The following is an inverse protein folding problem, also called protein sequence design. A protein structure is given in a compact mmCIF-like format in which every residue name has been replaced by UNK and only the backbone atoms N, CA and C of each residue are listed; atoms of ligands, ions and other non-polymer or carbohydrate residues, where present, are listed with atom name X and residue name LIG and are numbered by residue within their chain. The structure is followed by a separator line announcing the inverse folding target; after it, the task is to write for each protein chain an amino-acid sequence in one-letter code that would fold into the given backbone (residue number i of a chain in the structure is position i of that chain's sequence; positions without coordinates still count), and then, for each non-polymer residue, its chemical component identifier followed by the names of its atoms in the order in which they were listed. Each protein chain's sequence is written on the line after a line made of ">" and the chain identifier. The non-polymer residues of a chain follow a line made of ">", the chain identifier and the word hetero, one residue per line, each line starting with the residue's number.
data_IF_573166956275
#
_entry.id   IF_573166956275
#
_cell.length_a   1.000
_cell.length_b   1.000
_cell.length_c   1.000
_cell.angle_alpha   90.00
_cell.angle_beta   90.00
_cell.angle_gamma   90.00
#
_symmetry.space_group_name_H-M   'P 1'
#
loop_
_entity.id
_entity.type
_entity.pdbx_description
1 polymer ?
#
# COMPACT_ATOMS: atom_id res chain seq x y z
N UNK A 1 -41.70 -68.38 13.33
CA UNK A 1 -42.64 -69.19 12.66
C UNK A 1 -43.51 -70.10 13.27
N UNK A 2 -44.74 -69.65 12.83
CA UNK A 2 -46.31 -70.33 13.88
C UNK A 2 -45.95 -71.52 13.73
N UNK A 3 -46.20 -72.72 14.58
CA UNK A 3 -46.49 -73.92 13.73
C UNK A 3 -48.03 -74.10 13.14
N UNK A 4 -47.75 -74.24 11.88
CA UNK A 4 -49.00 -74.11 11.32
C UNK A 4 -49.56 -75.60 11.27
N UNK A 5 -50.70 -75.82 11.72
CA UNK A 5 -51.58 -76.82 11.52
C UNK A 5 -52.39 -77.12 9.74
N UNK A 6 -52.13 -77.66 9.56
CA UNK A 6 -51.97 -77.84 7.91
C UNK A 6 -53.46 -78.93 8.58
N UNK A 7 -54.69 -78.33 7.68
CA UNK A 7 -55.89 -79.26 7.81
C UNK A 7 -55.94 -80.59 7.88
N UNK A 8 -55.04 -81.18 6.60
CA UNK A 8 -54.47 -82.60 5.98
C UNK A 8 -53.21 -82.65 5.50
N UNK A 9 -52.32 -83.17 6.09
CA UNK A 9 -50.71 -83.02 6.27
C UNK A 9 -50.64 -84.29 5.41
N UNK A 10 -49.18 -84.27 4.17
CA UNK A 10 -48.56 -84.99 3.66
C UNK A 10 -48.82 -86.20 4.23
N UNK A 11 -47.91 -86.70 5.59
CA UNK A 11 -47.83 -87.60 6.62
C UNK A 11 -49.31 -88.01 6.79
N UNK A 12 -50.19 -87.41 7.19
CA UNK A 12 -51.96 -87.84 6.70
C UNK A 12 -52.44 -88.90 5.88
N UNK A 13 -52.03 -87.87 4.52
CA UNK A 13 -52.53 -88.71 3.52
C UNK A 13 -51.55 -89.77 3.04
N UNK A 14 -50.82 -89.84 3.34
CA UNK A 14 -49.99 -91.02 2.69
C UNK A 14 -50.40 -91.84 4.04
N UNK A 15 -50.51 -91.28 4.94
CA UNK A 15 -50.77 -92.79 6.05
C UNK A 15 -52.42 -92.56 5.85
N UNK A 16 -53.34 -92.03 5.86
CA UNK A 16 -54.75 -92.21 5.15
C UNK A 16 -54.94 -93.01 4.13
N UNK A 17 -54.08 -92.87 3.11
CA UNK A 17 -53.85 -93.50 1.39
C UNK A 17 -53.61 -94.97 1.81
N UNK A 18 -52.18 -94.99 2.44
CA UNK A 18 -52.11 -96.68 2.46
C UNK A 18 -52.53 -97.56 3.60
N UNK A 19 -53.50 -97.08 4.54
CA UNK A 19 -54.29 -96.93 5.81
C UNK A 19 -55.24 -97.65 4.88
N UNK A 20 -56.26 -96.96 3.98
CA UNK A 20 -57.69 -96.78 2.92
C UNK A 20 -57.36 -98.09 2.25
N UNK A 21 -55.47 -97.96 1.27
CA UNK A 21 -55.55 -99.04 0.29
C UNK A 21 -55.05 -100.18 0.93
N UNK A 22 -54.53 -100.64 2.31
CA UNK A 22 -54.17 -101.71 2.59
C UNK A 22 -56.11 -102.43 3.32
N UNK A 23 -56.74 -101.31 3.71
CA UNK A 23 -58.38 -102.16 3.65
C UNK A 23 -59.03 -102.63 2.60
N UNK A 24 -58.99 -101.40 1.49
CA UNK A 24 -59.47 -102.41 0.51
C UNK A 24 -58.71 -103.61 -0.04
N UNK A 25 -57.68 -103.67 -0.56
CA UNK A 25 -56.82 -104.48 -1.01
C UNK A 25 -56.87 -106.11 -0.17
N UNK A 26 -56.63 -105.78 1.00
CA UNK A 26 -57.05 -106.86 2.17
C UNK A 26 -58.50 -107.55 2.05
N UNK A 27 -59.44 -106.34 2.17
CA UNK A 27 -61.01 -107.07 1.75
C UNK A 27 -61.55 -107.52 0.95
N UNK A 28 -60.98 -107.13 -0.39
CA UNK A 28 -61.12 -107.85 -1.93
C UNK A 28 -60.52 -109.00 -1.60
N UNK A 29 -59.19 -109.31 -1.42
CA UNK A 29 -58.68 -110.45 -1.38
C UNK A 29 -59.31 -111.42 -0.41
N UNK A 30 -59.73 -111.07 0.80
CA UNK A 30 -60.37 -111.60 1.52
C UNK A 30 -61.64 -112.55 1.00
N UNK A 31 -62.58 -111.22 0.56
CA UNK A 31 -64.07 -111.37 -0.42
C UNK A 31 -63.33 -112.54 -1.48
N UNK A 32 -62.68 -112.27 -2.27
CA UNK A 32 -62.08 -113.47 -3.35
C UNK A 32 -61.62 -115.15 -2.77
N UNK A 33 -60.87 -114.90 -1.54
CA UNK A 33 -60.64 -116.14 -1.41
C UNK A 33 -61.66 -116.78 -0.72
N UNK A 34 -62.49 -116.48 0.66
CA UNK A 34 -63.41 -116.78 1.35
C UNK A 34 -64.79 -116.99 1.15
N UNK A 35 -65.01 -115.83 -0.16
CA UNK A 35 -66.75 -116.23 -0.38
C UNK A 35 -66.47 -116.23 -2.03
N UNK A 36 -66.15 -116.19 -3.05
CA UNK A 36 -65.99 -115.97 -4.47
C UNK A 36 -65.48 -117.11 -4.89
N UNK A 37 -64.47 -117.88 -3.99
CA UNK A 37 -63.80 -118.96 -4.03
C UNK A 37 -64.98 -120.37 -4.62
N UNK A 38 -65.72 -120.64 -3.25
CA UNK A 38 -67.17 -121.07 -3.48
C UNK A 38 -67.95 -121.61 -3.89
N UNK A 39 -68.15 -119.93 -4.43
CA UNK A 39 -69.25 -119.96 -5.15
C UNK A 39 -69.01 -120.07 -6.92
N UNK A 40 -67.61 -119.50 -7.28
CA UNK A 40 -67.66 -119.81 -8.77
C UNK A 40 -66.43 -119.97 -9.49
N UNK A 41 -65.52 -120.54 -8.59
CA UNK A 41 -64.12 -120.96 -8.65
C UNK A 41 -63.60 -122.62 -8.04
N UNK A 42 -64.70 -123.32 -7.48
CA UNK A 42 -64.40 -124.80 -6.61
C UNK A 42 -63.92 -125.49 -7.58
N UNK A 43 -63.72 -125.57 -9.14
CA UNK A 43 -63.22 -126.24 -9.46
C UNK A 43 -61.48 -126.11 -9.98
N UNK A 44 -61.03 -125.07 -9.38
CA UNK A 44 -59.19 -124.67 -9.55
C UNK A 44 -58.72 -125.10 -8.32
N UNK A 45 -57.80 -125.64 -8.17
CA UNK A 45 -56.94 -125.71 -6.84
C UNK A 45 -56.87 -124.40 -5.39
N UNK A 46 -57.22 -125.06 -4.34
CA UNK A 46 -57.19 -123.40 -3.86
C UNK A 46 -56.10 -122.64 -3.15
N UNK A 47 -54.75 -123.48 -3.20
CA UNK A 47 -53.68 -122.86 -3.03
C UNK A 47 -53.21 -122.26 -4.18
N UNK A 48 -53.29 -122.64 -5.45
CA UNK A 48 -53.13 -121.91 -6.55
C UNK A 48 -53.94 -120.62 -7.03
N UNK A 49 -55.50 -120.81 -6.66
CA UNK A 49 -56.01 -119.22 -6.71
C UNK A 49 -55.68 -118.11 -5.39
N UNK A 50 -55.36 -118.86 -4.51
CA UNK A 50 -55.16 -117.47 -3.03
C UNK A 50 -53.29 -117.26 -3.71
N UNK A 51 -52.70 -117.89 -4.34
CA UNK A 51 -51.63 -117.37 -4.57
C UNK A 51 -51.78 -116.09 -5.78
N UNK A 52 -52.50 -116.55 -6.71
CA UNK A 52 -52.72 -115.37 -7.65
C UNK A 52 -53.38 -114.22 -7.58
N UNK A 53 -54.84 -114.31 -6.35
CA UNK A 53 -55.26 -113.16 -5.48
C UNK A 53 -54.16 -112.49 -5.18
N UNK A 54 -53.33 -113.01 -4.26
CA UNK A 54 -52.30 -112.01 -3.76
C UNK A 54 -51.22 -111.28 -4.43
N UNK A 55 -50.89 -112.03 -5.51
CA UNK A 55 -50.23 -111.42 -6.66
C UNK A 55 -50.74 -110.81 -7.15
N UNK A 56 -52.13 -110.72 -7.47
CA UNK A 56 -53.14 -109.27 -8.47
C UNK A 56 -53.27 -108.42 -7.13
N UNK A 57 -53.06 -108.19 -5.84
CA UNK A 57 -53.74 -107.37 -4.87
C UNK A 57 -52.02 -106.51 -4.37
N UNK A 58 -51.35 -107.24 -4.93
CA UNK A 58 -49.51 -107.17 -4.85
C UNK A 58 -49.47 -106.24 -6.29
N UNK A 59 -50.15 -106.50 -7.23
CA UNK A 59 -49.64 -105.46 -8.71
C UNK A 59 -50.71 -104.36 -8.44
N UNK A 60 -51.53 -104.94 -8.05
CA UNK A 60 -52.84 -103.60 -8.17
C UNK A 60 -52.53 -102.62 -6.62
N UNK A 61 -52.09 -103.17 -6.20
CA UNK A 61 -51.08 -101.65 -4.68
C UNK A 61 -50.18 -100.75 -5.28
N UNK A 62 -49.45 -101.48 -6.23
CA UNK A 62 -48.18 -100.98 -6.99
C UNK A 62 -48.76 -99.93 -7.99
N UNK A 63 -49.62 -100.52 -8.32
CA UNK A 63 -50.23 -99.28 -9.62
C UNK A 63 -50.92 -98.47 -9.00
N UNK A 64 -51.54 -98.66 -7.90
CA UNK A 64 -52.25 -97.17 -7.09
C UNK A 64 -51.32 -96.59 -6.32
N UNK A 65 -50.19 -96.88 -5.99
CA UNK A 65 -49.14 -96.46 -5.05
C UNK A 65 -48.34 -95.85 -5.92
N UNK A 66 -48.00 -96.09 -7.72
CA UNK A 66 -47.46 -95.14 -8.63
C UNK A 66 -48.50 -93.98 -9.18
N UNK A 67 -49.78 -93.96 -9.34
CA UNK A 67 -50.54 -92.92 -9.52
C UNK A 67 -50.43 -92.21 -7.86
N UNK A 68 -50.16 -92.72 -7.16
CA UNK A 68 -50.49 -91.54 -5.95
C UNK A 68 -48.98 -91.25 -5.67
N UNK A 69 -47.55 -91.82 -6.15
CA UNK A 69 -46.55 -90.77 -6.36
C UNK A 69 -46.73 -89.66 -7.31
N UNK A 70 -47.70 -89.98 -8.39
CA UNK A 70 -47.61 -88.61 -9.36
C UNK A 70 -47.89 -87.57 -8.54
N UNK A 71 -48.70 -87.55 -7.60
CA UNK A 71 -49.56 -86.42 -7.19
C UNK A 71 -48.46 -85.73 -6.26
N UNK A 72 -47.34 -86.56 -5.25
CA UNK A 72 -46.04 -86.08 -4.91
C UNK A 72 -45.00 -85.27 -5.58
N UNK A 73 -45.04 -85.96 -6.28
CA UNK A 73 -43.69 -85.92 -7.05
C UNK A 73 -43.60 -84.39 -8.08
N UNK A 74 -45.28 -84.79 -9.25
CA UNK A 74 -45.49 -83.79 -10.12
C UNK A 74 -44.65 -82.34 -9.43
N UNK A 75 -45.20 -81.87 -8.19
CA UNK A 75 -45.02 -80.27 -7.68
C UNK A 75 -43.40 -80.47 -6.88
N UNK A 76 -43.38 -81.24 -6.93
CA UNK A 76 -41.35 -81.50 -6.21
C UNK A 76 -40.69 -81.17 -7.36
N UNK A 77 -41.12 -81.91 -8.59
CA UNK A 77 -40.19 -81.24 -9.82
C UNK A 77 -40.62 -80.09 -10.40
N UNK A 78 -41.74 -79.34 -10.07
CA UNK A 78 -41.39 -78.01 -10.32
C UNK A 78 -41.35 -77.28 -9.78
N UNK A 79 -40.73 -77.25 -8.27
CA UNK A 79 -40.21 -76.92 -7.61
C UNK A 79 -38.66 -76.95 -7.55
N UNK A 80 -38.35 -78.05 -7.81
CA UNK A 80 -37.34 -78.50 -8.34
C UNK A 80 -36.23 -77.40 -9.83
N UNK A 81 -36.97 -77.61 -10.76
CA UNK A 81 -36.97 -76.97 -11.79
C UNK A 81 -37.34 -75.44 -11.60
N UNK A 82 -38.24 -74.86 -10.67
CA UNK A 82 -38.08 -73.23 -10.41
C UNK A 82 -36.20 -72.89 -9.78
N UNK A 83 -36.05 -73.84 -8.48
CA UNK A 83 -35.11 -73.44 -7.93
C UNK A 83 -33.89 -73.59 -8.76
N UNK A 84 -33.74 -74.30 -10.38
CA UNK A 84 -32.68 -74.65 -11.06
C UNK A 84 -32.97 -73.38 -11.57
N UNK A 85 -34.12 -72.86 -12.29
CA UNK A 85 -34.42 -71.59 -12.71
C UNK A 85 -33.48 -70.47 -12.36
N UNK A 86 -34.11 -70.19 -10.36
CA UNK A 86 -33.44 -69.39 -10.31
C UNK A 86 -32.09 -69.49 -9.67
N UNK A 87 -31.54 -71.03 -9.55
CA UNK A 87 -29.58 -70.76 -9.47
C UNK A 87 -29.19 -69.94 -10.86
N UNK A 88 -29.68 -70.69 -11.74
CA UNK A 88 -29.19 -69.41 -13.32
C UNK A 88 -30.12 -68.64 -13.32
N UNK A 89 -30.16 -66.97 -11.98
CA UNK A 89 -30.61 -66.12 -12.52
C UNK A 89 -32.28 -65.47 -12.52
N UNK A 90 -32.97 -66.96 -13.42
CA UNK A 90 -34.38 -66.68 -14.20
C UNK A 90 -34.88 -66.57 -12.64
N UNK A 91 -35.77 -65.47 -12.27
CA UNK A 91 -35.98 -65.49 -10.86
C UNK A 91 -37.59 -64.45 -11.29
N UNK A 92 -37.81 -64.21 -12.21
CA UNK A 92 -39.14 -63.57 -12.82
C UNK A 92 -40.46 -64.24 -12.81
N UNK A 93 -40.54 -65.49 -12.43
CA UNK A 93 -41.94 -66.36 -12.33
C UNK A 93 -41.81 -67.01 -10.88
N UNK A 94 -43.06 -66.87 -10.08
CA UNK A 94 -43.47 -67.65 -8.94
C UNK A 94 -43.78 -68.66 -9.67
N UNK A 95 -43.45 -70.12 -8.86
CA UNK A 95 -43.81 -70.94 -8.99
C UNK A 95 -45.19 -71.49 -8.34
N UNK A 96 -45.98 -72.34 -9.19
CA UNK A 96 -47.32 -72.67 -9.06
C UNK A 96 -47.39 -73.54 -7.92
N UNK A 97 -48.53 -73.21 -7.26
CA UNK A 97 -48.46 -73.54 -5.89
C UNK A 97 -49.64 -75.08 -5.56
N UNK A 98 -49.50 -75.73 -4.94
CA UNK A 98 -50.26 -77.17 -5.40
C UNK A 98 -51.73 -76.60 -4.87
N UNK A 99 -52.60 -77.11 -4.97
CA UNK A 99 -53.90 -77.10 -4.69
C UNK A 99 -54.21 -77.89 -3.46
N UNK A 100 -53.14 -78.57 -2.72
CA UNK A 100 -53.39 -78.96 -1.29
C UNK A 100 -52.86 -77.70 -0.26
N UNK A 101 -53.84 -78.16 0.27
CA UNK A 101 -53.26 -77.77 1.92
C UNK A 101 -52.65 -78.20 2.49
N UNK A 102 -50.96 -78.81 2.31
CA UNK A 102 -49.92 -79.75 3.02
C UNK A 102 -48.76 -78.73 3.05
N UNK A 103 -47.90 -79.68 3.54
CA UNK A 103 -46.03 -78.94 3.08
C UNK A 103 -45.86 -78.59 2.20
N UNK A 104 -46.20 -79.52 1.04
CA UNK A 104 -45.68 -79.33 -0.18
C UNK A 104 -46.26 -77.53 -0.61
N UNK A 105 -47.24 -77.31 -0.65
CA UNK A 105 -47.89 -75.99 -0.64
C UNK A 105 -47.24 -74.88 0.21
N UNK A 106 -46.94 -75.02 1.48
CA UNK A 106 -46.02 -74.83 2.35
C UNK A 106 -45.07 -74.47 2.06
N UNK A 107 -44.19 -74.96 1.52
CA UNK A 107 -42.88 -75.22 0.82
C UNK A 107 -42.55 -74.46 -0.62
N UNK A 108 -43.91 -74.49 -1.81
CA UNK A 108 -44.27 -73.50 -2.75
C UNK A 108 -44.12 -72.01 -2.17
N UNK A 109 -45.26 -71.74 -1.01
CA UNK A 109 -45.12 -70.21 -0.50
C UNK A 109 -44.11 -69.77 0.01
N UNK A 110 -43.07 -70.58 0.74
CA UNK A 110 -41.94 -70.45 1.33
C UNK A 110 -41.05 -69.68 -0.05
N UNK A 111 -40.58 -70.55 -0.77
CA UNK A 111 -40.41 -70.33 -2.34
C UNK A 111 -40.61 -69.30 -2.83
N UNK A 112 -41.52 -68.61 -2.97
CA UNK A 112 -41.82 -67.61 -3.68
C UNK A 112 -41.96 -66.26 -2.79
N UNK A 113 -41.76 -66.69 -1.41
CA UNK A 113 -41.20 -65.57 -0.42
C UNK A 113 -39.82 -64.99 -1.01
N UNK A 114 -39.08 -66.18 -0.86
CA UNK A 114 -37.84 -66.28 -0.85
C UNK A 114 -37.66 -65.51 -2.56
N UNK A 115 -38.34 -66.28 -3.48
CA UNK A 115 -37.87 -65.63 -4.57
C UNK A 115 -38.32 -63.18 -4.80
N UNK A 116 -39.53 -63.41 -4.20
CA UNK A 116 -40.14 -62.08 -3.99
C UNK A 116 -38.54 -61.23 -3.39
N UNK A 117 -37.79 -61.81 -2.19
CA UNK A 117 -36.99 -61.31 -1.76
C UNK A 117 -35.42 -61.00 -2.56
N UNK A 118 -35.53 -61.63 -3.29
CA UNK A 118 -34.69 -61.92 -3.97
C UNK A 118 -34.68 -60.57 -5.42
N UNK A 119 -35.84 -60.31 -5.92
CA UNK A 119 -36.15 -59.42 -6.62
C UNK A 119 -35.95 -58.22 -5.96
N UNK A 120 -36.33 -57.90 -4.51
CA UNK A 120 -36.25 -56.63 -3.94
C UNK A 120 -35.07 -56.38 -3.88
N UNK A 121 -34.03 -57.49 -3.37
CA UNK A 121 -32.65 -57.40 -2.92
C UNK A 121 -31.84 -56.55 -4.60
N UNK A 122 -32.10 -57.23 -6.11
CA UNK A 122 -31.74 -57.08 -7.19
C UNK A 122 -32.18 -55.50 -7.40
N UNK A 123 -33.26 -55.06 -7.02
CA UNK A 123 -34.15 -53.95 -7.75
C UNK A 123 -33.20 -52.97 -6.71
N UNK A 124 -33.32 -52.80 -5.49
CA UNK A 124 -32.52 -52.01 -4.57
C UNK A 124 -31.06 -52.03 -4.95
N UNK A 125 -30.42 -52.84 -5.33
CA UNK A 125 -29.09 -52.83 -6.14
C UNK A 125 -28.98 -52.07 -7.31
N UNK A 126 -29.93 -52.22 -8.13
CA UNK A 126 -29.91 -51.52 -9.42
C UNK A 126 -30.03 -50.14 -9.19
N UNK A 127 -31.16 -49.73 -8.26
CA UNK A 127 -31.44 -48.87 -7.82
C UNK A 127 -30.10 -47.78 -7.73
N UNK A 128 -29.26 -48.09 -6.42
CA UNK A 128 -28.27 -48.19 -5.64
C UNK A 128 -27.21 -47.96 -6.39
N UNK A 129 -26.67 -48.64 -7.61
CA UNK A 129 -26.33 -48.64 -8.74
C UNK A 129 -26.35 -46.95 -9.52
N UNK A 130 -27.55 -46.68 -9.94
CA UNK A 130 -27.81 -45.61 -10.52
C UNK A 130 -27.58 -44.06 -9.74
N UNK A 131 -27.76 -44.56 -8.47
CA UNK A 131 -27.88 -43.40 -7.65
C UNK A 131 -25.79 -43.02 -7.47
N UNK A 132 -25.53 -44.39 -7.37
CA UNK A 132 -23.48 -44.30 -7.53
C UNK A 132 -23.13 -43.28 -8.59
N UNK A 133 -23.48 -43.92 -9.58
CA UNK A 133 -23.65 -43.44 -11.06
C UNK A 133 -23.14 -41.87 -11.52
N UNK A 134 -24.75 -41.50 -10.47
CA UNK A 134 -25.09 -40.07 -10.95
C UNK A 134 -23.99 -39.73 -9.79
N UNK A 135 -23.66 -39.80 -8.39
CA UNK A 135 -22.65 -39.22 -7.55
C UNK A 135 -21.34 -39.21 -7.97
N UNK A 136 -20.90 -40.55 -9.51
CA UNK A 136 -19.70 -40.47 -9.77
C UNK A 136 -19.44 -39.23 -10.71
N UNK A 137 -20.36 -39.02 -11.37
CA UNK A 137 -20.40 -37.48 -12.30
C UNK A 137 -20.50 -36.46 -11.57
N UNK A 138 -21.16 -36.63 -10.15
CA UNK A 138 -21.21 -35.24 -9.87
C UNK A 138 -19.82 -35.27 -9.26
N UNK A 139 -18.91 -36.15 -8.76
CA UNK A 139 -17.71 -36.02 -7.84
C UNK A 139 -16.42 -35.71 -9.01
N UNK A 140 -16.81 -35.93 -10.13
CA UNK A 140 -15.96 -35.58 -11.26
C UNK A 140 -15.94 -33.91 -11.93
N UNK A 141 -16.67 -33.52 -11.93
CA UNK A 141 -17.18 -32.53 -12.37
C UNK A 141 -16.55 -31.85 -11.11
N UNK A 142 -17.51 -31.92 -10.32
CA UNK A 142 -16.43 -31.03 -9.23
C UNK A 142 -15.23 -31.00 -8.60
N UNK A 143 -14.44 -32.18 -9.38
CA UNK A 143 -12.65 -32.16 -8.97
C UNK A 143 -12.42 -31.44 -9.95
N UNK A 144 -12.73 -32.04 -11.78
CA UNK A 144 -12.83 -30.44 -12.60
C UNK A 144 -12.23 -29.28 -12.03
N UNK A 145 -13.99 -28.49 -11.87
CA UNK A 145 -13.62 -27.38 -11.54
C UNK A 145 -12.97 -26.94 -10.17
N UNK A 146 -12.63 -27.84 -9.57
CA UNK A 146 -11.73 -27.85 -8.28
C UNK A 146 -10.02 -27.31 -8.82
N UNK A 147 -9.62 -28.32 -9.85
CA UNK A 147 -8.67 -28.45 -10.83
C UNK A 147 -8.52 -27.21 -11.26
N UNK A 148 -9.51 -26.25 -11.79
CA UNK A 148 -9.59 -24.98 -12.64
C UNK A 148 -8.71 -24.09 -11.78
N UNK A 149 -9.77 -23.99 -10.48
CA UNK A 149 -9.50 -23.38 -9.66
C UNK A 149 -8.33 -23.23 -8.81
N UNK A 150 -7.67 -24.46 -8.62
CA UNK A 150 -6.23 -24.55 -7.99
C UNK A 150 -5.02 -23.67 -9.16
N UNK A 151 -5.60 -24.08 -10.29
CA UNK A 151 -4.43 -23.47 -11.37
C UNK A 151 -4.68 -21.69 -11.88
N UNK A 152 -6.40 -21.04 -11.15
CA UNK A 152 -6.26 -19.31 -10.87
C UNK A 152 -5.59 -19.32 -9.50
N UNK A 153 -5.94 -19.93 -8.46
CA UNK A 153 -5.05 -19.41 -7.06
C UNK A 153 -3.37 -19.98 -7.79
N UNK A 154 -3.16 -20.78 -8.25
CA UNK A 154 -1.48 -20.61 -8.43
C UNK A 154 -1.16 -19.58 -9.14
N UNK A 155 -1.80 -18.95 -10.74
CA UNK A 155 -1.63 -17.54 -11.16
C UNK A 155 -1.52 -16.31 -10.27
N UNK A 156 -2.77 -16.44 -9.32
CA UNK A 156 -2.95 -15.39 -8.81
C UNK A 156 -1.38 -15.35 -7.52
N UNK A 157 -1.18 -16.10 -7.16
CA UNK A 157 -0.30 -16.37 -6.18
C UNK A 157 1.58 -16.04 -6.68
N UNK A 158 1.47 -16.68 -7.97
CA UNK A 158 2.46 -15.73 -8.85
C UNK A 158 2.70 -14.40 -9.25
N UNK A 159 1.59 -13.90 -9.40
CA UNK A 159 1.47 -12.29 -9.41
C UNK A 159 1.67 -11.52 -8.20
N UNK A 160 1.25 -11.93 -6.94
CA UNK A 160 1.44 -11.73 -5.53
C UNK A 160 2.81 -12.02 -5.63
N UNK A 161 3.70 -12.93 -5.40
CA UNK A 161 4.88 -12.99 -4.93
C UNK A 161 5.63 -12.47 -5.91
N UNK A 162 5.61 -11.74 -7.29
CA UNK A 162 6.08 -10.58 -7.91
C UNK A 162 5.97 -9.23 -7.62
N UNK A 163 4.62 -8.99 -6.87
CA UNK A 163 4.05 -8.01 -6.36
C UNK A 163 5.37 -7.34 -5.10
N UNK A 164 5.34 -9.03 -4.44
CA UNK A 164 5.85 -8.53 -3.11
C UNK A 164 7.35 -8.44 -3.52
N UNK A 165 7.94 -9.27 -4.38
CA UNK A 165 9.54 -8.68 -5.06
C UNK A 165 10.05 -7.20 -5.71
N UNK A 166 9.08 -7.03 -6.10
CA UNK A 166 9.23 -5.84 -6.68
C UNK A 166 8.76 -4.39 -5.63
N UNK A 167 7.65 -4.59 -4.49
CA UNK A 167 8.16 -3.95 -3.32
C UNK A 167 9.11 -3.72 -2.79
N UNK A 168 9.67 -5.19 -2.36
CA UNK A 168 11.13 -5.32 -1.57
C UNK A 168 12.25 -4.36 -2.13
N UNK A 169 12.15 -4.44 -4.00
CA UNK A 169 13.16 -3.66 -4.51
C UNK A 169 13.16 -2.73 -4.62
N UNK A 170 11.59 -2.02 -4.41
CA UNK A 170 11.48 -0.09 -4.31
C UNK A 170 12.24 -0.17 -3.20
N UNK A 171 11.23 -0.65 -1.90
CA UNK A 171 11.65 0.02 -0.84
C UNK A 171 13.31 -0.20 -0.59
N UNK A 172 14.27 -1.13 -1.19
CA UNK A 172 15.55 -0.54 -0.78
C UNK A 172 15.92 0.40 -1.88
N UNK A 173 15.53 1.03 -2.68
CA UNK A 173 15.92 2.28 -3.59
C UNK A 173 15.37 3.32 -2.44
N UNK A 174 14.37 3.04 -2.26
CA UNK A 174 13.51 4.31 -1.02
C UNK A 174 14.62 4.76 -0.06
N UNK A 175 15.52 3.53 0.49
CA UNK A 175 16.25 3.53 1.42
C UNK A 175 17.69 4.17 1.16
N UNK A 176 17.84 3.52 -0.26
CA UNK A 176 19.37 4.42 -0.91
C UNK A 176 18.44 5.96 -1.13
N UNK A 177 17.52 6.02 -1.51
CA UNK A 177 17.39 7.89 -1.74
C UNK A 177 17.08 8.51 -0.28
N UNK A 178 16.67 7.66 1.08
CA UNK A 178 16.68 8.35 2.30
C UNK A 178 18.24 8.72 2.33
N UNK A 179 19.10 7.98 2.35
CA UNK A 179 20.35 8.10 2.87
C UNK A 179 20.93 9.52 1.99
N UNK A 180 20.77 9.76 0.46
CA UNK A 180 21.17 10.97 0.32
C UNK A 180 20.42 11.95 0.33
N UNK A 181 19.15 11.85 0.81
CA UNK A 181 18.55 12.85 1.48
C UNK A 181 18.89 13.88 2.70
N UNK A 182 19.38 12.46 3.42
CA UNK A 182 19.97 12.77 5.12
C UNK A 182 21.04 13.90 4.64
N UNK A 183 22.20 12.99 4.12
CA UNK A 183 23.72 13.30 3.70
C UNK A 183 23.12 15.40 3.36
N UNK A 184 22.13 15.57 2.02
CA UNK A 184 21.48 16.91 1.61
C UNK A 184 20.86 18.00 2.84
N UNK A 185 20.60 17.06 3.72
CA UNK A 185 19.96 17.63 4.90
C UNK A 185 21.16 18.57 5.84
N UNK A 186 22.06 17.34 6.17
CA UNK A 186 23.11 17.72 6.67
C UNK A 186 23.92 18.54 6.11
N UNK A 187 24.44 19.10 4.62
CA UNK A 187 24.94 20.17 4.35
C UNK A 187 23.72 21.47 4.68
N UNK A 188 22.60 21.07 4.21
CA UNK A 188 22.24 22.47 4.30
C UNK A 188 21.95 23.03 6.00
N UNK A 189 22.19 22.17 6.82
CA UNK A 189 22.47 22.27 8.11
C UNK A 189 23.71 23.41 8.54
N UNK A 190 24.67 22.32 8.38
CA UNK A 190 26.23 23.19 8.23
C UNK A 190 26.16 24.84 7.31
N UNK A 191 25.69 24.76 5.89
CA UNK A 191 25.03 25.77 5.36
C UNK A 191 24.63 27.08 6.69
N UNK A 192 22.84 26.58 6.87
CA UNK A 192 22.52 27.57 7.77
C UNK A 192 23.51 28.26 8.92
N UNK A 193 24.31 27.19 9.59
CA UNK A 193 24.99 27.69 10.91
C UNK A 193 26.04 28.28 10.25
N UNK A 194 27.10 28.47 8.91
CA UNK A 194 27.95 29.02 8.38
C UNK A 194 26.46 30.61 7.92
N UNK A 195 25.64 30.48 7.74
CA UNK A 195 25.11 31.67 7.35
C UNK A 195 24.91 32.51 8.53
N UNK A 196 24.80 32.15 9.81
CA UNK A 196 24.14 32.71 10.60
C UNK A 196 25.90 33.21 11.56
N UNK A 197 26.93 32.54 11.43
CA UNK A 197 28.15 33.40 12.16
C UNK A 197 28.66 34.52 10.68
N UNK A 198 28.30 34.33 9.38
CA UNK A 198 28.50 35.90 8.37
C UNK A 198 27.30 36.85 8.98
N UNK A 199 26.17 36.31 8.80
CA UNK A 199 25.51 37.27 9.75
C UNK A 199 25.77 38.24 11.03
N UNK A 200 26.06 37.28 11.59
CA UNK A 200 26.92 38.01 13.12
C UNK A 200 28.04 38.92 12.36
N UNK A 201 28.70 38.45 11.94
CA UNK A 201 30.13 39.47 12.00
C UNK A 201 29.87 40.66 10.59
N UNK A 202 28.82 40.34 9.51
CA UNK A 202 28.09 41.62 9.10
C UNK A 202 27.45 42.73 9.89
N UNK A 203 26.99 42.16 11.11
CA UNK A 203 26.51 43.06 11.83
C UNK A 203 27.23 44.00 12.92
N UNK A 204 28.17 43.22 13.24
CA UNK A 204 29.87 43.52 13.92
C UNK A 204 30.13 44.78 12.43
N UNK A 205 30.28 44.85 11.71
CA UNK A 205 30.71 45.44 10.82
C UNK A 205 30.20 46.69 10.30
N UNK A 206 28.93 46.34 10.35
CA UNK A 206 27.75 47.40 10.07
C UNK A 206 28.16 48.50 11.47
N UNK A 207 28.02 47.98 12.87
CA UNK A 207 27.85 48.66 13.32
C UNK A 207 28.99 49.59 13.68
N UNK A 208 30.51 48.86 13.56
CA UNK A 208 31.67 49.61 13.05
C UNK A 208 31.88 50.80 12.04
N UNK A 209 30.96 50.29 11.17
CA UNK A 209 30.65 51.32 9.59
C UNK A 209 30.23 52.80 10.51
N UNK A 210 28.74 52.70 11.06
CA UNK A 210 27.96 53.33 11.75
C UNK A 210 29.25 54.36 12.99
N UNK A 211 29.81 53.89 13.33
CA UNK A 211 30.45 54.34 14.48
C UNK A 211 31.72 55.47 13.53
N UNK A 212 32.47 54.87 12.64
CA UNK A 212 33.36 55.47 11.62
C UNK A 212 32.42 56.43 10.78
N UNK A 213 31.18 56.70 10.63
CA UNK A 213 30.06 57.32 9.78
C UNK A 213 30.03 58.58 10.80
N UNK A 214 29.27 58.43 11.81
CA UNK A 214 29.14 59.51 12.90
C UNK A 214 30.19 60.26 13.10
N UNK A 215 31.42 59.33 13.57
CA UNK A 215 32.56 60.47 13.84
C UNK A 215 33.30 61.26 12.50
N UNK A 216 32.96 60.79 11.73
CA UNK A 216 33.46 61.81 10.10
C UNK A 216 32.36 63.16 10.32
N UNK A 217 31.15 62.51 10.34
CA UNK A 217 30.17 63.92 10.47
C UNK A 217 30.45 65.23 11.48
N UNK A 218 30.74 64.13 12.83
CA UNK A 218 31.32 65.14 13.80
C UNK A 218 32.60 65.87 13.38
N UNK A 219 33.40 65.32 12.90
CA UNK A 219 34.32 66.00 12.37
C UNK A 219 34.26 66.98 11.31
N UNK A 220 33.18 66.87 10.20
CA UNK A 220 33.24 67.42 9.18
C UNK A 220 32.27 68.62 10.07
N UNK A 221 31.46 68.61 11.15
CA UNK A 221 30.59 69.69 11.81
C UNK A 221 31.27 70.40 12.36
N UNK A 222 32.54 70.14 13.07
CA UNK A 222 34.06 70.92 14.13
C UNK A 222 34.48 71.93 12.88
N UNK A 223 34.72 71.28 11.36
CA UNK A 223 35.22 72.15 10.36
C UNK A 223 34.41 73.18 10.18
N UNK A 224 33.56 73.12 9.93
CA UNK A 224 32.58 74.20 9.71
C UNK A 224 32.09 74.91 10.54
N UNK A 225 32.48 75.02 11.90
CA UNK A 225 32.56 75.42 12.89
C UNK A 225 33.70 76.43 13.35
N UNK A 226 34.72 75.78 13.06
CA UNK A 226 35.82 76.48 13.25
C UNK A 226 36.28 77.02 11.92
N UNK A 227 35.83 76.87 10.70
CA UNK A 227 35.67 77.75 9.58
C UNK A 227 34.83 79.24 9.74
N UNK A 228 34.04 78.99 10.42
CA UNK A 228 32.76 80.08 11.16
C UNK A 228 33.53 81.20 11.80
N UNK A 229 34.17 80.30 13.02
CA UNK A 229 35.13 80.84 13.98
C UNK A 229 36.34 81.64 13.06
N UNK A 230 36.92 81.27 12.40
CA UNK A 230 37.99 81.53 11.37
C UNK A 230 37.36 83.04 10.30
N UNK A 231 35.90 83.17 10.05
CA UNK A 231 35.60 84.27 9.17
C UNK A 231 34.98 85.80 9.90
N UNK A 232 35.33 85.69 11.50
CA UNK A 232 34.98 85.85 12.45
C UNK A 232 36.19 86.75 12.94
N UNK A 233 37.52 86.26 12.40
CA UNK A 233 38.97 86.99 12.77
C UNK A 233 39.07 87.68 11.35
N UNK A 234 39.01 87.32 10.24
CA UNK A 234 38.84 88.04 8.64
C UNK A 234 38.18 89.13 8.78
N UNK A 235 36.79 89.07 9.51
CA UNK A 235 36.11 89.92 9.84
C UNK A 235 36.67 91.26 10.52
N UNK A 236 37.61 91.10 11.57
CA UNK A 236 38.23 92.02 12.16
C UNK A 236 39.60 92.11 11.48
N UNK A 237 40.04 91.51 10.50
CA UNK A 237 40.85 91.97 9.23
C UNK A 237 40.50 93.24 8.62
N UNK A 238 39.53 92.96 8.09
CA UNK A 238 38.97 94.05 7.11
C UNK A 238 38.35 95.05 8.04
N UNK A 239 37.97 95.34 9.10
CA UNK A 239 37.41 96.43 9.58
C UNK A 239 38.82 97.24 10.30
N UNK A 240 40.08 96.60 10.55
CA UNK A 240 41.56 97.25 10.65
C UNK A 240 42.00 97.74 9.72
N UNK A 241 41.71 96.91 8.25
CA UNK A 241 42.29 97.47 7.54
C UNK A 241 41.71 98.58 6.01
N UNK A 242 40.46 98.90 7.05
CA UNK A 242 39.45 99.72 6.74
C UNK A 242 40.05 101.09 7.81
N UNK A 243 40.27 100.65 9.07
CA UNK A 243 40.36 101.87 9.42
C UNK A 243 42.17 102.12 9.60
N UNK A 244 43.05 101.78 9.14
CA UNK A 244 44.02 101.97 8.48
C UNK A 244 43.70 102.85 7.33
N UNK A 245 43.43 102.35 6.39
CA UNK A 245 43.04 103.28 5.11
C UNK A 245 42.56 105.06 5.33
N UNK A 246 41.63 104.75 6.21
CA UNK A 246 41.06 105.66 7.02
C UNK A 246 42.53 106.74 7.33
N UNK A 247 43.12 106.27 8.23
CA UNK A 247 44.42 106.94 9.07
C UNK A 247 45.14 107.53 7.75
N UNK A 248 45.44 106.57 7.01
CA UNK A 248 46.60 106.67 5.74
C UNK A 248 46.29 108.41 5.02
N UNK A 249 44.85 107.91 4.47
CA UNK A 249 44.09 109.69 3.87
C UNK A 249 43.84 110.74 4.57
N UNK A 250 43.65 110.65 6.07
CA UNK A 250 44.01 111.59 7.06
C UNK A 250 45.74 112.03 6.87
N UNK A 251 46.71 111.09 6.64
CA UNK A 251 48.34 111.17 6.83
C UNK A 251 48.50 112.11 5.50
N UNK A 252 47.74 111.77 4.46
CA UNK A 252 47.98 112.55 2.82
C UNK A 252 47.55 113.24 2.86
N UNK A 253 46.18 114.08 3.18
CA UNK A 253 45.62 115.33 3.52
C UNK A 253 46.51 116.05 3.90
N UNK A 254 46.89 115.35 5.61
CA UNK A 254 48.11 116.40 6.13
C UNK A 254 49.32 116.60 5.48
N UNK A 255 49.93 115.53 4.75
CA UNK A 255 51.07 115.66 3.29
C UNK A 255 50.92 117.11 2.90
N UNK A 256 49.08 116.95 2.00
CA UNK A 256 49.06 117.74 0.87
C UNK A 256 48.85 119.11 1.50
N UNK A 257 48.25 119.68 2.98
CA UNK A 257 48.44 120.70 3.43
C UNK A 257 50.04 120.90 3.73
N UNK A 258 50.26 120.56 4.36
CA UNK A 258 52.42 120.76 4.72
C UNK A 258 52.91 120.82 3.38
N UNK A 259 52.56 119.77 2.02
CA UNK A 259 53.38 120.62 0.58
C UNK A 259 52.96 121.80 0.32
N UNK A 260 51.01 122.61 0.55
CA UNK A 260 51.05 123.97 0.40
C UNK A 260 51.75 124.57 1.29
N UNK A 261 51.29 124.15 2.46
CA UNK A 261 52.16 125.33 3.75
C UNK A 261 53.66 126.01 3.25
N UNK A 262 54.46 124.74 2.99
CA UNK A 262 55.61 124.89 2.36
C UNK A 262 56.16 125.47 1.17
N UNK A 263 55.25 125.43 0.55
CA UNK A 263 54.95 126.02 -0.95
C UNK A 263 54.59 127.25 -0.78
N UNK A 264 53.44 127.97 0.04
CA UNK A 264 53.60 129.05 0.65
C UNK A 264 54.69 130.05 1.47
N UNK A 265 55.14 129.17 2.31
CA UNK A 265 56.26 129.23 2.73
C UNK A 265 57.91 129.89 1.62
N UNK A 266 57.69 129.29 0.88
CA UNK A 266 59.21 128.86 -0.09
C UNK A 266 58.82 130.31 -0.97
N UNK A 267 57.53 130.60 -1.49
CA UNK A 267 56.99 132.21 -2.03
C UNK A 267 57.33 133.37 -1.26
N UNK A 268 57.03 133.14 0.10
CA UNK A 268 57.17 134.39 1.00
C UNK A 268 58.53 134.47 1.29
N UNK A 269 59.00 133.71 1.17
CA UNK A 269 61.09 133.13 1.45
C UNK A 269 61.79 133.99 0.83
N UNK A 270 61.20 133.99 -0.88
CA UNK A 270 61.50 134.24 -2.37
C UNK A 270 61.39 135.74 -2.17
N UNK A 271 60.58 136.23 -1.74
CA UNK A 271 60.02 137.29 -1.47
C UNK A 271 60.69 138.37 -0.69
N UNK A 272 60.91 137.89 0.51
CA UNK A 272 61.61 138.48 1.13
C UNK A 272 63.34 138.74 0.79
N UNK A 273 64.08 138.28 -0.39
CA UNK A 273 65.14 138.50 -0.69
C UNK A 273 66.55 138.13 -0.47
N UNK A 274 66.96 138.26 -0.10
CA UNK A 274 68.69 138.12 0.74
C UNK A 274 68.07 137.56 2.52
N UNK A 275 67.60 138.29 2.35
CA UNK A 275 67.09 138.22 4.16
C UNK A 275 66.48 136.46 4.11
N UNK A 276 66.11 136.17 3.44
CA UNK A 276 64.64 135.02 3.25
C UNK A 276 65.52 133.56 3.01
N UNK A 277 66.66 133.70 2.47
CA UNK A 277 67.35 132.52 1.27
C UNK A 277 67.81 131.55 2.50
N UNK A 278 68.05 131.72 3.28
CA UNK A 278 67.79 130.26 4.67
C UNK A 278 66.44 129.43 4.88
N UNK A 279 65.56 130.61 4.63
CA UNK A 279 64.25 130.09 5.20
C UNK A 279 63.61 129.31 3.93
N UNK A 280 63.82 129.64 2.85
CA UNK A 280 63.82 128.99 1.41
C UNK A 280 64.24 127.73 1.10
N UNK A 281 65.28 127.41 1.77
CA UNK A 281 65.77 126.35 1.92
C UNK A 281 65.39 125.60 2.36
N UNK A 282 65.16 125.60 3.51
CA UNK A 282 64.44 125.06 4.87
C UNK A 282 62.86 124.51 4.23
N UNK A 283 61.98 125.26 3.50
CA UNK A 283 60.43 125.55 2.86
C UNK A 283 60.81 124.64 1.90
N UNK A 284 61.71 124.45 0.48
CA UNK A 284 61.82 123.89 -0.34
C UNK A 284 61.90 122.16 0.48
N UNK A 285 62.99 121.98 1.50
CA UNK A 285 63.11 120.56 1.97
C UNK A 285 61.98 120.49 2.42
N UNK A 286 61.00 120.69 3.03
CA UNK A 286 59.88 120.34 4.02
C UNK A 286 58.96 119.94 2.70
N UNK A 287 59.01 120.75 1.42
CA UNK A 287 58.07 120.94 0.35
C UNK A 287 58.84 118.96 -0.30
N UNK A 288 59.61 118.65 -0.15
CA UNK A 288 60.03 117.37 -0.59
C UNK A 288 59.68 116.13 0.42
N UNK A 289 59.75 116.57 1.74
CA UNK A 289 59.90 115.85 2.41
C UNK A 289 57.85 115.21 2.52
N UNK A 290 57.02 116.67 2.40
CA UNK A 290 55.39 116.19 1.90
C UNK A 290 55.26 115.60 0.80
N UNK A 291 56.32 115.88 -0.52
CA UNK A 291 55.74 115.22 -1.39
C UNK A 291 56.19 113.50 -1.26
N UNK A 292 57.21 113.32 -0.79
CA UNK A 292 58.06 111.74 -0.56
C UNK A 292 57.21 111.10 0.41
N UNK A 293 56.12 111.88 1.20
CA UNK A 293 54.95 111.56 2.16
C UNK A 293 53.89 111.06 1.38
N UNK A 294 53.52 111.82 0.54
CA UNK A 294 52.06 111.75 -0.45
C UNK A 294 52.72 110.97 -1.13
N UNK A 295 53.93 110.39 -1.72
CA UNK A 295 53.99 108.87 -2.40
C UNK A 295 54.33 107.93 -1.68
N UNK A 296 54.59 108.08 -0.48
CA UNK A 296 54.51 106.97 0.78
C UNK A 296 52.78 106.39 0.68
N UNK A 297 52.38 107.68 1.53
CA UNK A 297 50.41 107.32 1.63
C UNK A 297 50.07 106.53 0.39
N UNK A 298 50.43 106.99 -0.86
CA UNK A 298 50.11 106.43 -2.40
C UNK A 298 49.97 104.78 -2.78
N UNK A 299 51.15 104.38 -2.15
CA UNK A 299 52.24 103.44 -1.97
C UNK A 299 51.30 102.53 -1.05
N UNK A 300 50.73 103.04 0.27
CA UNK A 300 50.52 102.21 1.50
C UNK A 300 48.83 101.99 0.80
N UNK A 301 48.53 103.02 0.59
CA UNK A 301 47.33 102.72 -0.01
C UNK A 301 46.90 101.84 -1.25
N UNK A 302 47.64 101.98 -1.85
CA UNK A 302 47.58 100.68 -2.83
C UNK A 302 48.10 99.04 -2.09
N UNK A 303 48.69 98.81 -1.53
CA UNK A 303 48.89 98.04 -0.03
C UNK A 303 47.47 97.71 0.49
N UNK A 304 46.79 98.76 1.01
CA UNK A 304 45.52 98.65 2.07
C UNK A 304 44.36 97.60 0.89
N UNK A 305 44.35 98.46 0.09
CA UNK A 305 42.87 98.18 -1.25
C UNK A 305 43.90 97.00 -1.70
N UNK A 306 44.86 96.35 -1.70
CA UNK A 306 45.14 94.79 -2.04
C UNK A 306 44.95 93.82 -1.04
N UNK A 307 44.84 94.51 -0.10
CA UNK A 307 44.84 93.63 1.77
C UNK A 307 43.23 93.40 1.40
N UNK A 308 42.15 94.42 0.92
CA UNK A 308 41.13 94.62 1.43
C UNK A 308 40.28 93.65 -0.01
N UNK A 309 41.05 93.33 -0.96
CA UNK A 309 40.55 92.67 -2.16
C UNK A 309 40.78 91.24 -1.40
N UNK A 310 42.16 90.96 -1.13
CA UNK A 310 42.34 89.78 -0.61
C UNK A 310 41.59 88.97 0.42
N UNK A 311 40.94 89.95 1.54
CA UNK A 311 40.13 89.73 2.46
C UNK A 311 38.77 89.35 2.33
N UNK A 312 37.93 90.04 0.91
CA UNK A 312 36.96 89.63 -0.02
C UNK A 312 37.08 88.48 -0.12
N UNK A 313 38.20 87.98 -1.05
CA UNK A 313 38.26 86.44 -1.81
C UNK A 313 38.27 85.46 -0.74
N UNK A 314 39.61 85.64 0.53
CA UNK A 314 39.21 85.12 1.35
C UNK A 314 37.90 84.56 2.51
N UNK A 315 36.64 85.40 2.40
CA UNK A 315 35.94 85.59 2.97
C UNK A 315 34.54 84.53 2.10
N UNK A 316 34.81 84.98 1.02
CA UNK A 316 34.08 84.09 -0.46
C UNK A 316 33.90 82.78 0.17
N UNK A 317 35.79 82.30 -0.02
CA UNK A 317 36.15 80.50 0.23
C UNK A 317 35.95 80.29 1.53
N UNK A 318 35.91 80.77 2.59
CA UNK A 318 35.23 80.05 3.93
C UNK A 318 33.78 80.24 3.98
N UNK A 319 33.11 80.97 3.48
CA UNK A 319 32.16 80.81 3.20
C UNK A 319 31.47 79.34 2.25
N UNK A 320 32.34 79.54 1.35
CA UNK A 320 31.92 78.25 0.36
C UNK A 320 32.13 76.86 1.30
N UNK A 321 33.35 76.81 1.79
CA UNK A 321 33.95 75.54 2.89
C UNK A 321 32.54 75.27 3.95
N UNK A 322 32.09 76.10 4.39
CA UNK A 322 31.05 75.92 5.11
C UNK A 322 30.32 75.44 4.75
N UNK A 323 29.18 75.91 3.98
CA UNK A 323 28.46 75.21 2.85
C UNK A 323 28.84 73.85 2.29
N UNK A 324 29.93 73.97 1.68
CA UNK A 324 30.30 72.38 1.71
C UNK A 324 30.55 71.43 2.91
N UNK A 325 30.80 71.60 3.61
CA UNK A 325 31.03 70.79 5.18
C UNK A 325 29.83 70.34 5.65
N UNK A 326 28.48 71.73 5.48
CA UNK A 326 27.11 71.19 5.89
C UNK A 326 26.57 70.52 5.02
N UNK A 327 26.72 70.64 3.38
CA UNK A 327 26.55 69.51 2.64
C UNK A 327 27.32 67.44 2.51
N UNK A 328 28.20 67.88 2.84
CA UNK A 328 28.86 66.50 3.73
C UNK A 328 28.37 66.11 4.62
N UNK A 329 27.93 66.69 6.08
CA UNK A 329 27.55 66.34 7.36
C UNK A 329 26.32 65.85 6.46
N UNK A 330 25.42 66.61 5.85
CA UNK A 330 24.03 65.93 5.80
C UNK A 330 24.10 64.82 5.01
N UNK A 331 24.74 64.30 3.85
CA UNK A 331 25.13 63.36 2.96
C UNK A 331 25.49 62.24 4.14
N UNK A 332 26.31 62.42 4.58
CA UNK A 332 26.89 61.29 5.74
C UNK A 332 25.96 60.72 7.22
N UNK A 333 24.83 61.79 7.17
CA UNK A 333 23.30 61.72 7.93
C UNK A 333 22.72 60.28 7.21
N UNK A 334 22.71 60.94 5.71
CA UNK A 334 21.83 59.88 5.04
C UNK A 334 22.19 58.48 5.09
N UNK A 335 23.94 58.32 4.98
CA UNK A 335 24.95 57.22 5.05
C UNK A 335 24.46 56.50 6.15
N UNK A 336 24.42 57.10 7.69
CA UNK A 336 23.64 56.60 8.52
C UNK A 336 22.41 55.66 8.48
N UNK A 337 21.21 56.35 7.60
CA UNK A 337 20.12 56.07 7.94
C UNK A 337 20.20 54.60 6.79
N UNK A 338 20.56 55.09 6.13
CA UNK A 338 21.26 53.67 5.08
C UNK A 338 21.61 52.55 5.60
N UNK A 339 22.25 52.68 6.77
CA UNK A 339 23.57 51.18 7.10
C UNK A 339 22.32 51.39 8.15
N UNK A 340 21.77 52.08 8.71
CA UNK A 340 20.22 51.05 9.79
C UNK A 340 19.00 50.72 9.08
N UNK A 341 18.96 51.10 7.97
CA UNK A 341 18.31 50.12 6.63
C UNK A 341 18.87 48.84 6.66
N UNK A 342 20.26 48.76 6.37
CA UNK A 342 20.87 47.48 6.10
C UNK A 342 20.90 46.63 7.41
N UNK A 343 21.18 47.08 8.25
CA UNK A 343 20.62 46.31 9.84
C UNK A 343 19.89 45.67 9.72
N UNK A 344 18.14 46.43 9.73
CA UNK A 344 16.95 46.08 9.84
C UNK A 344 17.34 44.35 8.92
N UNK A 345 17.07 44.79 7.32
CA UNK A 345 17.25 43.87 6.35
C UNK A 345 18.40 42.61 6.77
N UNK A 346 19.66 42.53 7.52
CA UNK A 346 20.16 41.38 8.09
C UNK A 346 19.72 40.92 9.12
N UNK A 347 18.95 41.58 9.98
CA UNK A 347 18.20 40.57 10.92
C UNK A 347 17.01 40.06 10.30
N UNK A 348 16.40 40.53 8.91
CA UNK A 348 15.20 39.80 8.51
C UNK A 348 16.17 38.03 7.74
N UNK A 349 17.55 38.63 7.91
CA UNK A 349 18.20 37.39 7.23
C UNK A 349 18.48 36.46 8.14
N UNK A 350 19.19 37.11 9.41
CA UNK A 350 19.35 36.04 10.64
C UNK A 350 18.06 35.34 11.11
N UNK A 351 16.82 35.80 10.64
CA UNK A 351 15.72 35.32 10.91
C UNK A 351 14.82 34.07 10.22
N UNK A 352 15.37 34.56 8.85
CA UNK A 352 15.45 33.45 7.47
C UNK A 352 16.69 32.06 7.75
N UNK A 353 17.79 32.21 8.40
CA UNK A 353 18.56 31.45 8.37
C UNK A 353 17.97 30.66 9.77
N UNK A 354 17.72 31.41 10.61
CA UNK A 354 16.66 30.67 11.96
C UNK A 354 15.75 29.32 11.64
N UNK A 355 14.72 30.19 10.41
CA UNK A 355 13.97 28.90 10.28
C UNK A 355 14.23 28.03 9.30
N UNK A 356 15.05 27.75 8.70
CA UNK A 356 15.44 27.61 7.75
C UNK A 356 16.33 26.09 8.60
N UNK A 357 17.14 26.67 9.66
CA UNK A 357 17.51 25.49 10.24
C UNK A 357 16.92 24.68 11.10
N UNK A 358 15.54 25.32 11.99
CA UNK A 358 14.53 24.37 12.40
C UNK A 358 13.39 23.47 10.98
N UNK A 359 13.31 24.00 10.20
CA UNK A 359 12.77 22.98 8.89
C UNK A 359 13.56 21.76 8.78
N UNK A 360 15.15 22.28 8.24
CA UNK A 360 16.29 20.65 8.18
C UNK A 360 15.55 20.17 9.48
N UNK A 361 15.89 20.74 10.36
CA UNK A 361 15.78 19.49 12.02
C UNK A 361 14.62 18.81 11.73
N UNK A 362 13.53 19.87 11.46
CA UNK A 362 12.04 18.59 11.13
C UNK A 362 11.64 17.46 10.53
N UNK A 363 12.47 17.85 9.30
CA UNK A 363 12.71 17.55 7.84
C UNK A 363 13.52 16.06 8.48
N UNK A 364 14.79 16.22 9.14
CA UNK A 364 15.61 14.84 9.55
C UNK A 364 14.22 13.93 10.42
N UNK A 365 13.65 14.25 10.91
CA UNK A 365 12.94 13.30 11.93
C UNK A 365 11.60 12.87 10.98
N UNK A 366 11.30 13.50 10.16
CA UNK A 366 10.30 12.88 8.76
C UNK A 366 11.08 11.80 7.62
N UNK A 367 12.55 12.00 7.57
CA UNK A 367 13.87 11.46 6.86
C UNK A 367 13.68 9.83 7.72
N UNK A 368 14.00 10.14 8.83
CA UNK A 368 14.29 8.92 9.70
C UNK A 368 13.23 8.11 10.34
N UNK A 369 11.55 8.73 9.85
CA UNK A 369 10.88 7.81 10.04
C UNK A 369 10.36 7.33 8.76
N UNK A 370 10.35 8.11 7.18
CA UNK A 370 10.35 7.28 6.37
C UNK A 370 11.62 5.91 6.27
N UNK A 371 12.72 5.85 6.95
CA UNK A 371 13.62 4.65 7.11
C UNK A 371 12.83 3.69 7.68
N UNK A 372 12.23 3.78 8.64
CA UNK A 372 11.83 2.71 9.60
C UNK A 372 10.92 2.16 8.65
N UNK A 373 9.60 3.14 8.40
CA UNK A 373 8.89 2.82 6.95
C UNK A 373 8.75 2.16 6.08
N UNK A 374 10.30 1.97 5.29
CA UNK A 374 10.65 1.48 3.95
C UNK A 374 10.91 0.09 4.37
N UNK A 375 11.80 0.05 6.13
CA UNK A 375 12.37 -1.13 6.32
C UNK A 375 11.40 -2.31 6.92
N UNK A 376 10.37 -1.66 7.41
CA UNK A 376 9.15 -2.57 7.56
C UNK A 376 8.57 -3.15 6.54
N UNK A 377 8.12 -2.52 5.54
CA UNK A 377 7.61 -2.55 4.26
C UNK A 377 8.13 -3.36 3.59
N UNK A 378 9.56 -3.17 3.34
CA UNK A 378 10.19 -4.37 2.73
C UNK A 378 10.14 -5.93 3.61
N UNK A 379 10.54 -5.76 5.05
CA UNK A 379 10.22 -6.87 5.43
C UNK A 379 8.87 -7.89 5.33
N UNK A 380 7.95 -7.01 5.50
CA UNK A 380 6.69 -7.63 4.91
C UNK A 380 6.29 -8.07 3.94
N UNK A 381 6.90 -7.41 2.81
CA UNK A 381 6.91 -8.08 1.48
C UNK A 381 8.06 -8.91 1.47
N UNK A 382 9.43 -9.87 1.81
CA UNK A 382 9.92 -10.44 2.26
C UNK A 382 9.23 -11.54 2.76
N UNK A 383 7.85 -11.50 3.71
CA UNK A 383 6.79 -12.30 4.13
C UNK A 383 5.97 -12.72 3.56
N UNK A 384 5.61 -11.88 2.91
CA UNK A 384 4.15 -11.98 1.72
C UNK A 384 5.19 -12.72 0.60
N UNK A 385 6.30 -12.71 0.26
CA UNK A 385 6.72 -13.94 -0.95
C UNK A 385 6.76 -15.22 -0.63
N UNK A 386 7.69 -15.38 0.87
CA UNK A 386 7.44 -16.51 1.75
C UNK A 386 6.17 -17.40 1.69
N UNK A 387 4.88 -16.46 2.06
CA UNK A 387 3.56 -16.82 2.35
C UNK A 387 2.87 -17.45 0.87
N UNK A 388 3.60 -16.72 0.06
CA UNK A 388 3.40 -17.16 -1.26
C UNK A 388 3.72 -18.43 -2.14
N UNK A 389 4.88 -18.65 -1.57
CA UNK A 389 5.68 -19.83 -1.65
C UNK A 389 4.90 -21.17 -0.62
N UNK A 390 4.38 -20.55 -0.11
CA UNK A 390 3.78 -21.65 0.92
C UNK A 390 2.53 -21.87 0.30
N UNK A 391 1.71 -21.38 -0.19
CA UNK A 391 0.54 -21.43 -0.57
C UNK A 391 0.51 -22.05 -1.95
N UNK A 392 1.52 -21.89 -2.87
CA UNK A 392 2.18 -22.32 -3.92
C UNK A 392 2.26 -23.86 -3.83
N UNK A 393 2.81 -23.98 -2.89
CA UNK A 393 2.91 -25.45 -1.97
C UNK A 393 2.01 -26.38 -1.93
N UNK A 394 0.65 -25.94 -0.96
CA UNK A 394 -0.45 -26.43 -0.88
C UNK A 394 -1.68 -26.16 -1.62
N UNK A 395 -1.05 -24.76 -2.89
CA UNK A 395 -2.04 -25.46 -4.00
C UNK A 395 -1.68 -26.76 -4.90
N UNK A 396 -0.34 -27.21 -4.89
CA UNK A 396 0.26 -28.08 -5.73
C UNK A 396 -0.05 -29.84 -5.31
N UNK A 397 0.09 -29.53 -3.52
CA UNK A 397 -0.54 -30.67 -2.70
C UNK A 397 -1.88 -30.65 -3.03
N UNK A 398 -2.93 -29.70 -3.10
CA UNK A 398 -4.28 -29.89 -3.49
C UNK A 398 -4.36 -30.15 -4.59
N UNK A 399 -4.06 -30.03 -5.76
CA UNK A 399 -4.10 -30.76 -7.47
C UNK A 399 -4.01 -32.27 -7.16
N UNK A 400 -2.63 -32.49 -6.59
CA UNK A 400 -2.42 -33.67 -6.73
C UNK A 400 -3.43 -34.65 -5.44
N UNK A 401 -3.99 -33.95 -4.85
CA UNK A 401 -5.32 -34.60 -3.75
C UNK A 401 -6.58 -34.96 -4.79
N UNK A 402 -6.53 -33.83 -5.19
CA UNK A 402 -8.16 -33.96 -6.46
C UNK A 402 -7.77 -34.55 -7.15
N UNK A 403 -6.44 -35.36 -7.91
CA UNK A 403 -6.21 -36.68 -8.74
C UNK A 403 -6.35 -37.42 -8.14
N UNK A 404 -5.91 -37.56 -7.18
CA UNK A 404 -6.37 -38.82 -6.15
C UNK A 404 -7.55 -39.71 -6.02
N UNK A 405 -8.67 -37.95 -5.59
CA UNK A 405 -10.08 -38.32 -5.82
C UNK A 405 -10.09 -39.18 -6.93
N UNK A 406 -10.45 -38.02 -8.19
CA UNK A 406 -10.65 -38.86 -9.39
C UNK A 406 -10.21 -40.14 -9.93
N UNK A 407 -8.71 -40.66 -9.33
CA UNK A 407 -8.66 -42.22 -9.42
C UNK A 407 -9.56 -43.02 -8.99
N UNK A 408 -9.67 -42.70 -7.33
CA UNK A 408 -10.63 -43.00 -6.58
C UNK A 408 -12.10 -43.49 -7.15
N UNK A 409 -12.64 -42.30 -7.71
CA UNK A 409 -13.93 -42.33 -8.22
C UNK A 409 -14.03 -43.05 -9.91
N UNK A 410 -13.07 -43.32 -10.38
CA UNK A 410 -12.83 -43.94 -11.57
C UNK A 410 -12.75 -45.48 -11.21
N UNK A 411 -12.50 -45.66 -10.28
CA UNK A 411 -12.35 -47.68 -9.20
C UNK A 411 -13.36 -47.66 -8.77
N UNK A 412 -14.60 -46.47 -8.11
CA UNK A 412 -15.42 -47.05 -7.65
C UNK A 412 -16.94 -47.21 -8.49
N UNK A 413 -16.59 -46.22 -9.62
CA UNK A 413 -17.28 -46.03 -11.26
C UNK A 413 -17.34 -47.91 -11.61
N UNK A 414 -15.59 -48.47 -11.46
CA UNK A 414 -15.50 -49.78 -12.48
C UNK A 414 -15.93 -50.64 -11.25
N UNK A 415 -16.05 -50.29 -10.19
CA UNK A 415 -17.05 -51.68 -9.34
C UNK A 415 -18.13 -51.84 -9.24
N UNK A 416 -19.01 -50.39 -9.52
CA UNK A 416 -20.46 -50.25 -8.86
C UNK A 416 -20.59 -51.21 -11.04
N UNK A 417 -19.92 -50.80 -11.97
CA UNK A 417 -19.79 -51.43 -12.94
C UNK A 417 -19.97 -53.30 -13.11
N UNK A 418 -18.82 -53.46 -12.80
CA UNK A 418 -18.75 -54.87 -12.04
C UNK A 418 -19.94 -55.64 -11.12
N UNK A 419 -20.74 -54.57 -10.27
CA UNK A 419 -21.84 -55.25 -9.11
C UNK A 419 -23.11 -55.26 -10.59
N UNK A 420 -23.38 -53.94 -11.37
CA UNK A 420 -24.53 -54.30 -12.16
C UNK A 420 -24.20 -55.30 -13.39
N UNK A 421 -22.86 -55.86 -13.65
CA UNK A 421 -23.15 -56.75 -14.83
C UNK A 421 -23.42 -58.18 -14.04
N UNK A 422 -22.87 -58.10 -12.71
CA UNK A 422 -23.82 -59.18 -11.65
C UNK A 422 -24.89 -59.64 -11.90
N UNK A 423 -25.47 -58.37 -11.49
CA UNK A 423 -27.09 -58.53 -11.67
C UNK A 423 -27.78 -58.96 -12.42
N UNK A 424 -27.17 -57.80 -14.11
CA UNK A 424 -27.82 -58.36 -14.94
C UNK A 424 -27.75 -59.53 -15.25
N UNK A 425 -27.12 -60.80 -14.78
CA UNK A 425 -27.10 -61.88 -14.97
C UNK A 425 -28.35 -62.65 -14.47
N UNK A 426 -28.87 -62.00 -13.24
CA UNK A 426 -30.55 -62.51 -13.17
C UNK A 426 -31.17 -61.29 -13.51
N UNK A 427 -31.62 -62.54 -14.62
CA UNK A 427 -33.06 -61.70 -15.83
C UNK A 427 -34.26 -61.68 -15.56
N UNK A 428 -34.55 -60.67 -14.84
CA UNK A 428 -36.13 -60.07 -14.82
C UNK A 428 -36.79 -59.35 -16.26
N UNK A 429 -37.37 -60.78 -16.73
CA UNK A 429 -38.05 -59.92 -17.71
C UNK A 429 -39.89 -59.43 -16.79
N UNK A 430 -39.56 -58.21 -16.65
CA UNK A 430 -40.44 -57.33 -16.37
C UNK A 430 -41.58 -57.06 -17.49
N UNK A 431 -42.81 -58.16 -16.91
CA UNK A 431 -44.06 -57.99 -17.67
C UNK A 431 -44.42 -56.71 -17.01
N UNK A 432 -44.99 -55.32 -17.66
CA UNK A 432 -45.67 -54.35 -17.02
C UNK A 432 -47.01 -54.77 -17.04
N UNK A 433 -47.78 -54.98 -16.10
CA UNK A 433 -48.70 -54.83 -15.50
C UNK A 433 -49.12 -52.81 -15.86
#
# INVERSE_FOLDING_TARGET
>A
MKNKKYGFSLRLKLVVFTTVLAVITYSTSALFIYVLYDLFFSTFNKSLFTIIILVLGILWSGLLAYIAAGFITRPLQQLEQAAMKAANGQIDQDVPLSKSDDEIRALGLAFNEMLKNLRMMVRNIEENFALTNEKVIEITNASSSAVERSESIAQTIEEISKGANDSAVSMQTTAESVEDVLQIANQVQQKAQQSEQLVTDMVDTLHTSKKVIDSLVTGIQHLAQNNQASLGAVRRLEQHAKEVENIISLVGDIAGQTNLLALNASIEAARAGEHGKGFAVVAEEVRKLADESARAVQGISELIQNIQKEVVHVVAQINEQVKAANEEAAKGNDTNEAITEMTNSIHEVANAVHQIAELVKEQMKHIEKTSIQSQEVAAIAEETSAGALEVTAATQEQTAMINHVNELVGQLAEQARKLKNTIDSFNMKYEKE
#
